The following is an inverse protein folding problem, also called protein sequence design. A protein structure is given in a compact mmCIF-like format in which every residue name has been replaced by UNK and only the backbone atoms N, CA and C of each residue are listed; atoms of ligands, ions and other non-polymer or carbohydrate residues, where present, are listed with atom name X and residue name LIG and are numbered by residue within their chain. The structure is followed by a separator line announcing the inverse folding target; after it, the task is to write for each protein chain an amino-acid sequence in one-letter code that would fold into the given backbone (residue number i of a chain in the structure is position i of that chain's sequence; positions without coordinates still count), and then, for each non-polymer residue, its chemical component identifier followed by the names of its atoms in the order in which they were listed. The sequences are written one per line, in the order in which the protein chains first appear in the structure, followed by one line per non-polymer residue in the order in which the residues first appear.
data_IF_826749504745
#
_entry.id   IF_826749504745
#
_cell.length_a   1.000
_cell.length_b   1.000
_cell.length_c   1.000
_cell.angle_alpha   90.00
_cell.angle_beta   90.00
_cell.angle_gamma   90.00
#
_symmetry.space_group_name_H-M   'P 1'
#
loop_
_entity.id
_entity.type
_entity.pdbx_description
1 polymer ?
#
# COMPACT_ATOMS: atom_id res chain seq x y z
N UNK A 1 -36.82 35.88 38.64
CA UNK A 1 -37.06 35.46 37.18
C UNK A 1 -36.01 36.35 36.04
N UNK A 2 -35.02 35.84 35.91
CA UNK A 2 -33.81 36.29 34.93
C UNK A 2 -32.58 35.09 35.05
N UNK A 3 -32.36 34.26 34.78
CA UNK A 3 -31.15 33.35 35.03
C UNK A 3 -31.47 32.81 33.66
N UNK A 4 -32.07 32.83 32.24
CA UNK A 4 -32.19 32.10 30.95
C UNK A 4 -30.76 32.51 29.93
N UNK A 5 -30.38 33.37 29.80
CA UNK A 5 -29.35 33.90 29.02
C UNK A 5 -27.86 33.40 28.62
N UNK A 6 -27.41 33.12 30.02
CA UNK A 6 -25.96 32.69 29.98
C UNK A 6 -25.52 31.24 29.93
N UNK A 7 -26.57 30.47 29.72
CA UNK A 7 -26.25 28.82 29.82
C UNK A 7 -26.38 28.35 27.85
N UNK A 8 -27.30 29.00 27.12
CA UNK A 8 -27.28 29.56 25.78
C UNK A 8 -26.06 30.03 24.75
N UNK A 9 -25.47 30.88 25.56
CA UNK A 9 -24.36 31.20 25.30
C UNK A 9 -22.94 30.30 25.47
N UNK A 10 -22.96 29.98 26.46
CA UNK A 10 -22.04 28.99 27.29
C UNK A 10 -22.13 27.55 25.85
N UNK A 11 -23.27 26.86 25.58
CA UNK A 11 -23.34 25.86 24.52
C UNK A 11 -23.34 26.52 23.06
N UNK A 12 -23.35 27.45 22.96
CA UNK A 12 -22.77 27.63 21.53
C UNK A 12 -21.57 28.33 21.54
N UNK A 13 -21.08 28.66 22.60
CA UNK A 13 -19.10 29.05 22.53
C UNK A 13 -18.73 27.26 22.68
N UNK A 14 -19.20 26.24 22.98
CA UNK A 14 -18.47 25.27 23.28
C UNK A 14 -18.65 24.52 21.72
N UNK A 15 -19.64 24.62 21.37
CA UNK A 15 -20.05 23.93 19.58
C UNK A 15 -19.17 24.58 18.68
N UNK A 16 -18.84 25.98 18.67
CA UNK A 16 -17.88 26.51 17.35
C UNK A 16 -16.78 26.15 17.97
N UNK A 17 -16.35 26.30 19.25
CA UNK A 17 -15.25 25.19 19.18
C UNK A 17 -14.89 23.79 18.93
N UNK A 18 -15.75 23.19 19.09
CA UNK A 18 -15.50 21.73 18.81
C UNK A 18 -15.00 21.27 16.98
N UNK A 19 -15.55 22.65 16.53
CA UNK A 19 -15.93 22.41 14.68
C UNK A 19 -14.95 23.22 14.25
N UNK A 20 -14.20 24.07 14.98
CA UNK A 20 -13.64 25.18 14.76
C UNK A 20 -11.96 23.84 14.66
N UNK A 21 -12.00 22.94 15.89
CA UNK A 21 -10.88 21.77 16.22
C UNK A 21 -10.87 20.83 15.16
N UNK A 22 -11.91 20.43 14.57
CA UNK A 22 -12.12 19.65 13.47
C UNK A 22 -11.50 20.04 11.87
N UNK A 23 -11.48 21.50 11.73
CA UNK A 23 -10.96 22.29 10.70
C UNK A 23 -9.98 22.28 10.20
N UNK A 24 -8.78 21.98 11.33
CA UNK A 24 -7.21 21.70 10.98
C UNK A 24 -6.51 20.30 10.76
N UNK A 25 -7.31 19.57 10.66
CA UNK A 25 -6.81 17.88 10.72
C UNK A 25 -7.86 17.79 9.15
N UNK A 26 -7.43 17.94 8.11
CA UNK A 26 -7.95 17.07 6.58
C UNK A 26 -8.15 15.80 6.84
N UNK A 27 -6.75 14.98 7.13
CA UNK A 27 -6.89 13.52 6.85
C UNK A 27 -5.70 12.77 7.91
N UNK A 28 -6.51 11.24 8.23
CA UNK A 28 -5.22 10.81 9.00
C UNK A 28 -5.74 11.25 10.58
N UNK A 29 -4.86 10.70 11.48
CA UNK A 29 -3.35 10.41 11.88
C UNK A 29 -3.59 9.14 10.58
N UNK A 30 -2.19 8.67 10.12
CA UNK A 30 -1.78 6.91 9.37
C UNK A 30 0.04 7.13 10.02
N UNK A 31 -0.05 5.97 10.63
CA UNK A 31 1.55 5.50 10.88
C UNK A 31 1.88 4.41 10.09
N UNK A 32 3.05 4.25 9.37
CA UNK A 32 3.94 3.41 8.90
C UNK A 32 4.83 3.54 8.68
N UNK A 33 6.42 2.83 8.35
CA UNK A 33 7.35 2.41 8.45
C UNK A 33 7.93 2.05 10.04
N UNK A 34 6.58 1.13 11.00
CA UNK A 34 7.55 1.19 11.98
C UNK A 34 8.67 0.15 12.58
N UNK A 35 9.16 0.43 13.08
CA UNK A 35 10.29 -0.09 13.58
C UNK A 35 10.59 -0.86 15.05
N UNK A 36 11.72 -1.30 15.38
CA UNK A 36 12.15 -1.45 16.27
C UNK A 36 12.50 -0.29 17.25
N UNK A 37 12.85 1.03 16.60
CA UNK A 37 13.17 1.89 17.10
C UNK A 37 12.95 2.95 16.72
N UNK A 38 11.80 3.23 15.76
CA UNK A 38 11.46 4.54 15.17
C UNK A 38 9.73 4.06 14.34
N UNK A 39 8.98 5.45 14.11
CA UNK A 39 8.04 5.52 13.05
C UNK A 39 8.03 6.28 12.55
N UNK A 40 6.94 6.51 11.27
CA UNK A 40 6.47 7.48 10.93
C UNK A 40 5.16 8.07 10.95
N UNK A 41 4.86 9.10 11.65
CA UNK A 41 3.23 9.57 11.65
C UNK A 41 2.78 10.72 10.63
N UNK A 42 1.83 10.37 9.61
CA UNK A 42 1.82 10.95 8.86
C UNK A 42 0.26 11.49 9.41
N UNK A 43 -0.20 12.94 8.90
CA UNK A 43 -1.19 13.64 8.57
C UNK A 43 -1.52 14.75 7.83
N UNK A 44 -2.38 14.82 7.23
CA UNK A 44 -2.68 15.99 6.03
C UNK A 44 -3.10 17.01 7.24
N UNK A 45 -2.86 18.14 6.84
CA UNK A 45 -3.94 19.84 7.85
C UNK A 45 -3.78 20.86 7.00
N UNK A 46 -4.66 21.73 7.41
CA UNK A 46 -5.49 22.42 6.51
C UNK A 46 -4.49 23.68 6.36
N UNK A 47 -4.65 24.36 5.26
CA UNK A 47 -3.79 25.45 5.05
C UNK A 47 -3.38 26.61 5.74
N UNK A 48 -4.63 26.78 6.89
CA UNK A 48 -4.38 27.35 7.97
C UNK A 48 -3.80 27.10 9.50
N UNK A 49 -2.81 25.89 9.12
CA UNK A 49 -2.42 25.42 10.68
C UNK A 49 -0.75 26.01 9.97
N UNK A 50 -0.43 26.53 11.39
CA UNK A 50 0.71 26.73 11.61
C UNK A 50 2.10 26.30 12.59
N UNK A 51 1.21 24.77 13.10
CA UNK A 51 2.21 24.34 14.02
C UNK A 51 1.47 22.97 13.60
N UNK A 52 2.49 21.93 13.77
CA UNK A 52 2.16 20.42 13.47
C UNK A 52 3.30 19.62 14.88
N UNK A 53 2.93 18.91 15.69
CA UNK A 53 3.27 17.76 16.69
C UNK A 53 2.81 16.54 16.85
N UNK A 54 3.27 15.28 17.05
CA UNK A 54 3.34 14.59 17.62
C UNK A 54 4.00 14.73 19.15
N UNK A 55 2.66 14.55 20.64
CA UNK A 55 3.44 13.65 21.78
C UNK A 55 2.71 12.85 21.93
N UNK A 56 3.56 11.55 22.26
CA UNK A 56 3.77 10.38 22.38
C UNK A 56 4.24 10.14 23.95
N UNK A 57 3.96 8.81 24.21
CA UNK A 57 4.55 7.82 25.45
C UNK A 57 4.32 6.50 25.45
N UNK A 58 5.13 5.48 26.22
CA UNK A 58 5.16 4.59 26.83
C UNK A 58 3.31 4.27 27.09
N UNK A 59 2.20 2.81 27.13
CA UNK A 59 1.52 3.59 27.23
C UNK A 59 1.04 3.14 28.70
N UNK A 60 2.61 2.61 29.37
CA UNK A 60 2.37 2.19 30.93
C UNK A 60 3.42 3.06 31.75
N UNK A 61 3.56 4.15 30.89
CA UNK A 61 4.39 5.46 31.57
C UNK A 61 4.41 6.77 31.13
N UNK A 62 3.03 7.27 31.58
CA UNK A 62 2.33 8.61 30.77
C UNK A 62 2.94 9.96 30.88
N UNK A 63 3.70 9.41 32.20
CA UNK A 63 4.45 10.60 32.83
C UNK A 63 5.68 10.74 31.74
N UNK A 64 6.34 9.75 30.90
CA UNK A 64 7.34 10.17 30.13
C UNK A 64 6.82 10.43 28.63
N UNK A 65 6.39 11.60 28.55
CA UNK A 65 5.74 12.16 27.69
C UNK A 65 6.30 12.76 27.32
N UNK A 66 6.94 12.54 25.24
CA UNK A 66 7.86 13.39 24.54
C UNK A 66 7.21 13.87 23.35
N UNK A 67 7.60 15.06 22.83
CA UNK A 67 7.24 15.91 21.73
C UNK A 67 8.11 15.80 20.64
N UNK A 68 7.65 15.55 19.46
CA UNK A 68 8.34 15.93 17.85
C UNK A 68 7.63 16.78 17.23
N UNK A 69 8.49 18.18 17.05
CA UNK A 69 7.66 18.76 15.88
C UNK A 69 7.93 18.57 14.27
N UNK A 70 6.86 18.75 13.56
CA UNK A 70 7.22 18.90 11.95
C UNK A 70 7.98 19.96 12.25
N UNK A 71 8.98 20.07 10.71
CA UNK A 71 10.07 21.34 10.21
C UNK A 71 9.99 21.84 8.96
N UNK A 72 8.95 20.64 8.12
CA UNK A 72 8.74 21.48 7.20
C UNK A 72 7.37 22.21 6.58
N UNK A 73 7.65 22.83 5.31
CA UNK A 73 7.33 24.03 5.13
C UNK A 73 5.18 23.46 5.57
N UNK A 74 4.44 24.62 5.44
CA UNK A 74 3.22 24.26 6.11
C UNK A 74 2.83 25.99 5.21
N UNK A 75 0.90 26.06 5.16
CA UNK A 75 0.40 27.36 4.48
C UNK A 75 0.39 26.99 2.78
N UNK A 76 0.63 25.66 2.30
CA UNK A 76 -0.05 25.63 1.10
C UNK A 76 -1.55 25.21 1.68
N UNK A 77 -1.76 25.02 -0.44
CA UNK A 77 -3.22 24.36 -0.39
C UNK A 77 -3.23 22.82 0.02
N UNK A 78 -2.47 22.07 -0.13
CA UNK A 78 -2.29 20.55 0.49
C UNK A 78 -1.21 20.52 1.47
N UNK A 79 -1.07 20.28 2.59
CA UNK A 79 0.04 20.16 3.38
C UNK A 79 0.38 18.71 4.44
N UNK A 80 0.32 17.52 3.49
CA UNK A 80 0.96 16.83 4.42
C UNK A 80 2.32 16.31 5.24
N UNK A 81 2.10 16.18 6.05
CA UNK A 81 3.26 16.16 7.13
C UNK A 81 3.77 14.88 7.67
N UNK A 82 4.87 14.51 7.68
CA UNK A 82 5.55 13.15 8.28
C UNK A 82 6.29 13.58 9.63
N UNK A 83 5.91 13.01 10.45
CA UNK A 83 6.68 13.22 11.70
C UNK A 83 7.80 12.18 12.19
N UNK A 84 8.86 11.73 12.26
CA UNK A 84 9.74 10.49 12.34
C UNK A 84 9.86 10.57 13.39
N UNK A 85 9.41 9.75 14.59
CA UNK A 85 9.68 9.50 15.99
C UNK A 85 10.39 8.43 16.53
N UNK A 86 11.70 8.94 16.99
CA UNK A 86 12.91 8.12 17.09
C UNK A 86 13.28 7.51 18.58
N UNK A 87 14.30 7.00 18.59
CA UNK A 87 14.66 6.17 19.88
C UNK A 87 13.59 5.72 20.87
N UNK A 88 12.59 5.06 20.13
CA UNK A 88 11.74 4.19 20.82
C UNK A 88 12.37 2.90 21.40
N UNK A 89 11.20 2.01 22.27
CA UNK A 89 11.30 1.03 22.93
C UNK A 89 11.42 -0.22 22.18
N UNK A 90 12.05 -1.28 21.66
CA UNK A 90 11.19 -2.28 20.88
C UNK A 90 10.10 -3.21 21.81
N UNK A 91 8.95 -3.73 21.02
CA UNK A 91 8.20 -3.94 21.43
C UNK A 91 7.17 -3.21 21.86
N UNK A 92 7.01 -2.16 22.89
CA UNK A 92 6.18 -1.40 23.13
C UNK A 92 5.31 -0.65 22.55
N UNK A 93 3.91 -0.69 23.19
CA UNK A 93 3.19 -0.07 22.74
C UNK A 93 3.00 1.53 23.44
N UNK A 94 3.06 2.06 22.25
CA UNK A 94 2.65 3.69 22.39
C UNK A 94 1.41 4.81 22.19
N UNK A 95 0.85 5.37 23.22
CA UNK A 95 -0.12 6.26 22.77
C UNK A 95 0.31 7.50 22.11
N UNK A 96 -0.54 8.08 21.49
CA UNK A 96 0.45 9.60 20.85
C UNK A 96 -1.40 9.98 20.87
N UNK A 97 -0.77 11.67 20.66
CA UNK A 97 -1.63 12.88 20.04
C UNK A 97 -0.66 13.34 19.12
N UNK A 98 -1.71 13.39 18.04
CA UNK A 98 -1.30 14.84 16.90
C UNK A 98 -2.03 16.01 17.65
N UNK A 99 -1.14 17.10 17.22
CA UNK A 99 -1.34 18.19 17.85
C UNK A 99 -1.17 19.57 16.54
N UNK A 100 -2.35 20.64 16.06
CA UNK A 100 -2.03 21.25 15.40
C UNK A 100 -2.63 22.50 16.26
N UNK A 101 -1.54 23.59 15.80
CA UNK A 101 -1.81 24.70 16.83
C UNK A 101 -1.71 24.37 18.56
N UNK A 102 -0.98 23.47 18.68
CA UNK A 102 -0.70 22.98 20.13
C UNK A 102 -2.08 22.49 20.47
N UNK A 103 -3.19 22.04 19.73
CA UNK A 103 -4.59 21.39 20.30
C UNK A 103 -4.48 19.98 19.98
N UNK A 104 -4.88 19.29 20.55
CA UNK A 104 -5.22 17.80 20.30
C UNK A 104 -6.13 17.79 19.29
N UNK A 105 -5.40 17.03 18.67
CA UNK A 105 -7.17 17.13 17.42
C UNK A 105 -7.15 15.85 17.07
N UNK A 106 -6.68 14.66 17.31
CA UNK A 106 -6.80 13.04 17.45
C UNK A 106 -5.68 12.48 18.36
N UNK A 107 -6.29 11.17 18.93
CA UNK A 107 -5.26 10.16 19.66
C UNK A 107 -5.36 8.97 18.94
N UNK A 108 -4.26 8.20 18.85
CA UNK A 108 -4.07 6.75 18.18
C UNK A 108 -3.05 6.56 19.27
N UNK A 109 -2.92 5.01 18.54
CA UNK A 109 -1.76 4.37 19.48
C UNK A 109 -0.85 3.73 18.37
N UNK A 110 0.16 2.94 18.76
CA UNK A 110 1.32 2.48 17.83
C UNK A 110 2.03 1.12 18.92
N UNK A 111 2.18 -0.40 18.02
CA UNK A 111 3.33 -0.69 18.92
C UNK A 111 4.11 -0.78 17.70
N UNK A 112 5.57 -0.65 18.21
CA UNK A 112 6.84 -1.23 17.73
C UNK A 112 7.29 -2.44 17.81
N UNK A 113 8.13 -2.96 16.81
CA UNK A 113 8.41 -4.40 16.42
C UNK A 113 9.19 -4.55 17.66
N UNK A 114 8.78 -6.04 17.88
CA UNK A 114 9.22 -6.85 18.93
C UNK A 114 10.45 -7.35 18.25
N UNK A 115 11.79 -7.13 19.07
CA UNK A 115 13.09 -8.00 18.85
C UNK A 115 13.17 -9.49 19.39
N UNK A 116 12.65 -10.40 18.37
CA UNK A 116 12.42 -11.83 18.11
C UNK A 116 13.74 -12.38 18.16
N UNK A 117 14.80 -12.02 17.20
CA UNK A 117 15.54 -12.30 16.84
C UNK A 117 16.98 -12.74 17.85
N UNK A 118 17.23 -14.52 17.49
CA UNK A 118 17.72 -15.04 18.64
C UNK A 118 17.67 -14.76 19.83
N UNK A 119 15.75 -14.31 20.22
CA UNK A 119 15.68 -14.57 21.62
C UNK A 119 14.29 -15.57 21.84
N UNK A 120 13.58 -15.50 20.72
CA UNK A 120 12.09 -15.94 20.65
C UNK A 120 11.88 -16.85 18.65
N UNK A 121 10.70 -17.32 19.41
CA UNK A 121 10.07 -17.84 17.76
C UNK A 121 9.95 -16.70 16.47
N UNK A 122 10.10 -16.72 15.68
CA UNK A 122 9.38 -15.19 14.67
C UNK A 122 7.92 -15.11 15.21
N UNK A 123 7.21 -14.10 15.86
CA UNK A 123 5.82 -13.79 16.03
C UNK A 123 5.21 -13.82 14.72
N UNK A 124 4.26 -14.33 15.10
CA UNK A 124 3.10 -14.61 13.79
C UNK A 124 2.59 -13.36 14.03
N UNK A 125 1.64 -13.29 12.43
CA UNK A 125 1.05 -11.55 12.40
C UNK A 125 0.31 -11.63 10.95
N UNK A 126 -0.54 -10.92 10.53
CA UNK A 126 -1.76 -11.34 9.83
C UNK A 126 -1.46 -9.53 9.08
N UNK A 127 -1.70 -9.20 7.76
CA UNK A 127 -1.71 -8.12 7.28
C UNK A 127 -2.89 -8.26 6.13
N UNK A 128 -3.10 -6.87 5.59
CA UNK A 128 -4.46 -6.98 4.87
C UNK A 128 -3.16 -6.06 3.82
N UNK A 129 -3.86 -7.04 2.58
CA UNK A 129 -3.72 -6.16 1.12
C UNK A 129 -5.08 -6.42 -0.01
N UNK A 130 -4.43 -5.23 -0.43
CA UNK A 130 -5.75 -4.55 -1.91
C UNK A 130 -5.60 -3.48 -2.58
N UNK A 131 -5.88 -3.64 -4.08
CA UNK A 131 -5.75 -2.40 -4.79
C UNK A 131 -6.81 -2.09 -5.63
N UNK A 132 -6.49 -0.93 -6.22
CA UNK A 132 -7.82 -0.71 -7.40
C UNK A 132 -9.17 0.00 -6.25
N UNK A 133 -8.72 1.15 -5.87
CA UNK A 133 -9.70 1.82 -4.73
C UNK A 133 -9.91 3.41 -5.49
N UNK A 134 -10.93 2.78 -6.08
CA UNK A 134 -11.85 3.82 -6.60
C UNK A 134 -12.90 5.02 -6.18
N UNK A 135 -12.70 5.93 -5.66
CA UNK A 135 -14.46 6.86 -5.49
C UNK A 135 -14.58 7.79 -6.13
N UNK A 136 -15.95 7.76 -6.35
CA UNK A 136 -17.08 8.37 -7.60
C UNK A 136 -16.98 9.82 -6.78
N UNK A 137 -16.66 10.63 -7.71
CA UNK A 137 -16.26 12.48 -7.96
C UNK A 137 -17.39 13.14 -9.25
N UNK A 138 -19.20 13.48 -8.69
CA UNK A 138 -19.97 13.23 -9.23
C UNK A 138 -19.28 15.05 -9.93
N UNK A 139 -19.43 14.49 -11.71
CA UNK A 139 -18.98 16.10 -12.57
C UNK A 139 -17.32 15.94 -12.82
N UNK A 140 -16.78 14.85 -12.18
CA UNK A 140 -15.55 14.39 -12.77
C UNK A 140 -15.01 13.26 -13.14
N UNK A 141 -16.28 12.78 -12.72
CA UNK A 141 -16.08 11.30 -13.47
C UNK A 141 -17.11 11.00 -14.68
N UNK A 142 -16.47 9.96 -15.55
CA UNK A 142 -16.85 9.81 -16.57
C UNK A 142 -18.63 9.59 -16.93
N UNK A 143 -19.22 10.46 -17.80
CA UNK A 143 -20.57 9.66 -17.68
C UNK A 143 -21.12 8.43 -17.94
N UNK A 144 -22.23 8.43 -17.23
CA UNK A 144 -23.36 7.02 -17.55
C UNK A 144 -22.66 6.21 -15.69
N UNK A 145 -22.94 4.87 -15.84
CA UNK A 145 -22.63 3.77 -14.96
C UNK A 145 -21.57 4.28 -13.76
N UNK A 146 -21.94 5.23 -12.37
CA UNK A 146 -20.51 5.11 -11.71
C UNK A 146 -19.81 3.91 -11.74
N UNK A 147 -18.52 4.22 -11.83
CA UNK A 147 -17.29 3.00 -11.84
C UNK A 147 -16.96 2.92 -10.92
N UNK A 148 -16.82 3.48 -9.57
CA UNK A 148 -16.59 3.13 -8.09
C UNK A 148 -17.78 2.59 -7.50
N UNK A 149 -17.83 1.44 -6.58
CA UNK A 149 -18.46 0.73 -5.83
C UNK A 149 -18.44 1.24 -4.31
N UNK A 150 -19.01 0.35 -3.16
CA UNK A 150 -19.72 0.38 -2.05
C UNK A 150 -18.23 0.71 -1.42
N UNK A 151 -17.96 1.81 -0.78
CA UNK A 151 -16.84 1.97 -0.08
C UNK A 151 -16.55 1.64 1.49
N UNK A 152 -18.61 1.29 1.84
CA UNK A 152 -17.69 0.58 3.02
C UNK A 152 -17.15 -0.59 3.59
N UNK A 153 -16.89 -1.09 2.35
CA UNK A 153 -15.48 -2.35 2.84
C UNK A 153 -14.28 -1.77 3.64
N UNK A 154 -13.78 -0.77 3.39
CA UNK A 154 -12.36 -0.03 4.07
C UNK A 154 -13.71 0.71 5.84
N UNK A 155 -14.44 -0.02 6.09
CA UNK A 155 -15.06 0.09 7.76
C UNK A 155 -15.19 -1.25 7.96
N UNK A 156 -15.13 -2.47 7.35
CA UNK A 156 -15.10 -3.87 7.33
C UNK A 156 -13.10 -4.26 7.92
N UNK A 157 -12.67 -3.59 6.89
CA UNK A 157 -11.22 -3.86 7.17
C UNK A 157 -10.87 -3.08 8.56
N UNK A 158 -11.22 -2.10 9.09
CA UNK A 158 -10.97 -1.30 10.25
C UNK A 158 -11.30 -2.01 11.21
N UNK A 159 -12.32 -3.34 11.46
CA UNK A 159 -12.37 -3.70 12.56
C UNK A 159 -11.62 -5.42 12.30
N UNK A 160 -10.97 -6.04 11.27
CA UNK A 160 -9.95 -6.77 11.46
C UNK A 160 -8.95 -6.27 12.10
N UNK A 161 -8.44 -7.63 12.76
CA UNK A 161 -6.94 -7.47 13.55
C UNK A 161 -5.43 -8.09 12.98
N UNK A 162 -4.90 -6.65 12.22
CA UNK A 162 -4.46 -6.80 11.57
C UNK A 162 -3.07 -5.64 12.06
N UNK A 163 -1.59 -6.01 11.48
CA UNK A 163 -0.62 -5.77 12.35
C UNK A 163 -0.41 -4.16 11.58
N UNK A 164 -0.66 -4.30 9.77
CA UNK A 164 -0.55 -3.45 8.95
C UNK A 164 -1.31 -3.77 7.58
N UNK A 165 -1.22 -2.91 6.96
CA UNK A 165 -1.98 -2.67 5.34
C UNK A 165 -1.09 -2.87 4.46
N UNK A 166 -0.82 -3.40 3.28
CA UNK A 166 0.02 -3.33 2.23
C UNK A 166 -1.11 -3.18 0.70
N UNK A 167 -0.99 -1.43 0.32
CA UNK A 167 -1.64 -1.03 -0.87
C UNK A 167 -0.53 -1.59 -1.84
N UNK A 168 -1.36 -2.26 -2.68
CA UNK A 168 -1.15 -2.92 -4.32
C UNK A 168 -0.97 -1.79 -5.37
N UNK A 169 -1.43 -0.60 -5.10
CA UNK A 169 -1.58 0.40 -6.44
C UNK A 169 -3.15 0.60 -6.28
N UNK A 170 -3.32 1.71 -8.17
CA UNK A 170 -4.42 2.69 -7.91
C UNK A 170 -5.19 2.70 -6.61
N UNK A 171 -3.94 3.44 -5.72
CA UNK A 171 -4.92 3.77 -4.45
C UNK A 171 -5.34 5.15 -4.48
N UNK A 172 -5.43 6.03 -5.26
CA UNK A 172 -6.64 6.55 -6.27
C UNK A 172 -6.65 6.79 -7.59
N UNK A 173 -7.51 7.53 -8.30
CA UNK A 173 -7.76 7.22 -9.35
C UNK A 173 -7.87 8.60 -10.14
N UNK A 174 -6.85 9.30 -10.86
CA UNK A 174 -6.71 10.55 -11.31
C UNK A 174 -7.58 10.56 -12.89
N UNK A 175 -8.01 11.61 -12.76
CA UNK A 175 -9.23 12.12 -14.07
C UNK A 175 -8.49 12.86 -15.02
N UNK A 176 -9.09 12.90 -16.30
CA UNK A 176 -8.53 14.07 -17.29
C UNK A 176 -8.65 15.52 -16.59
N UNK A 177 -9.37 15.37 -16.00
CA UNK A 177 -8.88 16.85 -15.05
C UNK A 177 -8.10 17.41 -14.43
N UNK A 178 -7.13 16.42 -13.54
CA UNK A 178 -6.12 16.05 -12.70
C UNK A 178 -4.89 15.80 -13.30
N UNK A 179 -4.60 15.24 -14.25
CA UNK A 179 -3.27 14.25 -14.95
C UNK A 179 -2.47 15.45 -15.81
N UNK A 180 -3.10 16.23 -16.04
CA UNK A 180 -2.62 17.33 -17.02
C UNK A 180 -2.06 18.61 -16.27
N UNK A 181 -1.41 18.34 -15.08
CA UNK A 181 -0.82 19.52 -14.33
C UNK A 181 -0.72 18.59 -12.67
N UNK A 182 1.08 19.03 -12.27
CA UNK A 182 0.57 18.94 -10.67
C UNK A 182 -0.11 19.25 -9.75
N UNK A 183 -0.61 20.46 -9.36
CA UNK A 183 -2.06 20.83 -8.89
C UNK A 183 -3.06 19.33 -8.92
N UNK A 184 -3.53 19.42 -10.16
CA UNK A 184 -4.21 17.82 -10.21
C UNK A 184 -3.79 16.89 -10.12
N UNK A 185 -3.04 16.91 -9.71
CA UNK A 185 -2.35 15.41 -9.30
C UNK A 185 -2.63 15.37 -7.48
N UNK A 186 -2.11 16.63 -7.09
CA UNK A 186 -2.59 16.48 -5.34
C UNK A 186 -3.27 16.53 -5.18
N UNK A 187 -4.38 17.35 -5.93
CA UNK A 187 -5.93 17.43 -5.50
C UNK A 187 -6.45 16.37 -5.66
N UNK A 188 -5.91 15.28 -6.43
CA UNK A 188 -6.45 13.86 -6.66
C UNK A 188 -5.81 13.00 -5.25
N UNK A 189 -5.05 12.75 -5.00
CA UNK A 189 -4.09 12.57 -4.03
C UNK A 189 -5.04 12.81 -2.02
N UNK A 190 -4.99 14.61 -2.09
CA UNK A 190 -6.01 15.20 -1.30
C UNK A 190 -7.26 14.39 -1.13
N UNK A 191 -8.22 15.09 -2.38
CA UNK A 191 -9.50 14.55 -1.95
C UNK A 191 -9.70 13.05 -1.32
N UNK A 192 -8.60 11.90 -2.17
CA UNK A 192 -9.21 10.76 -2.19
C UNK A 192 -8.65 10.11 -0.94
N UNK A 193 -7.68 11.00 -0.12
CA UNK A 193 -6.81 10.37 1.12
C UNK A 193 -8.34 11.25 2.41
N UNK A 194 -8.56 11.94 2.04
CA UNK A 194 -9.29 13.09 3.20
C UNK A 194 -10.87 12.58 3.27
N UNK A 195 -11.22 11.55 2.54
CA UNK A 195 -12.60 10.98 2.56
C UNK A 195 -13.34 10.30 3.84
N UNK A 196 -14.28 10.75 4.30
CA UNK A 196 -14.48 10.21 5.91
C UNK A 196 -14.59 8.84 6.26
N UNK A 197 -14.86 8.09 5.21
CA UNK A 197 -15.18 7.02 5.22
C UNK A 197 -13.81 5.67 5.19
N UNK A 198 -12.64 6.56 4.97
CA UNK A 198 -11.07 6.30 4.76
C UNK A 198 -10.78 6.71 6.39
N UNK A 199 -10.99 7.83 7.26
CA UNK A 199 -10.79 8.04 8.15
C UNK A 199 -10.44 7.16 9.67
N UNK A 200 -11.39 6.30 9.69
CA UNK A 200 -11.16 5.31 10.49
C UNK A 200 -10.18 3.95 10.10
N UNK A 201 -10.07 3.59 9.03
CA UNK A 201 -9.22 3.17 8.11
C UNK A 201 -7.93 3.02 8.33
N UNK A 202 -7.05 4.42 7.85
CA UNK A 202 -6.34 4.69 8.00
C UNK A 202 -5.58 5.24 9.38
N UNK A 203 -6.30 5.06 10.69
CA UNK A 203 -6.08 5.37 11.62
C UNK A 203 -5.70 3.62 12.41
N UNK A 204 -6.58 3.09 11.92
CA UNK A 204 -6.20 2.01 12.87
C UNK A 204 -5.10 0.96 12.55
N UNK A 205 -4.35 0.57 11.81
CA UNK A 205 -3.54 0.01 11.68
C UNK A 205 -2.66 1.04 10.88
N UNK A 206 -0.79 0.70 11.02
CA UNK A 206 0.24 1.19 10.00
C UNK A 206 -0.13 0.55 8.59
N UNK A 207 0.03 1.86 7.26
CA UNK A 207 0.20 1.36 6.22
C UNK A 207 1.32 1.64 5.37
N UNK A 208 1.87 0.19 4.25
CA UNK A 208 2.41 0.45 2.83
C UNK A 208 1.98 0.76 2.19
N UNK A 209 2.23 0.69 0.88
CA UNK A 209 2.18 1.20 -0.34
C UNK A 209 3.08 1.29 -1.58
N UNK A 210 2.79 0.80 -2.89
CA UNK A 210 3.22 0.56 -3.61
C UNK A 210 2.03 1.60 -4.79
N UNK A 211 2.75 2.02 -5.89
CA UNK A 211 1.49 2.73 -6.87
C UNK A 211 1.85 1.89 -8.05
N UNK A 212 0.30 2.37 -9.21
CA UNK A 212 -0.21 1.54 -10.21
C UNK A 212 -0.17 3.08 -10.98
N UNK A 213 -0.81 2.72 -12.62
CA UNK A 213 -0.86 3.92 -13.52
C UNK A 213 -1.30 4.76 -12.71
N UNK A 214 -3.03 4.41 -12.31
CA UNK A 214 -3.77 5.30 -11.94
C UNK A 214 -3.38 6.38 -10.80
N UNK A 215 -2.81 5.74 -9.88
CA UNK A 215 -1.60 6.65 -8.50
C UNK A 215 -0.53 7.49 -9.57
N UNK A 216 0.57 6.96 -10.73
CA UNK A 216 1.19 7.77 -11.93
C UNK A 216 0.95 8.62 -12.30
N UNK A 217 -0.32 8.33 -13.01
CA UNK A 217 -1.06 9.56 -13.69
C UNK A 217 -1.96 8.80 -15.19
N UNK A 218 -2.12 9.40 -16.35
CA UNK A 218 -3.51 8.39 -16.87
C UNK A 218 -3.35 7.35 -17.24
N UNK A 219 -4.41 5.98 -17.16
CA UNK A 219 -4.25 4.70 -17.66
C UNK A 219 -3.35 4.53 -18.69
N UNK A 220 -2.75 3.55 -18.00
CA UNK A 220 -1.24 3.13 -18.66
C UNK A 220 0.18 3.64 -19.34
N UNK A 221 -0.04 5.01 -18.07
CA UNK A 221 0.88 6.29 -18.06
C UNK A 221 2.21 4.99 -17.61
N UNK A 222 3.53 5.79 -18.45
CA UNK A 222 5.21 5.12 -18.75
C UNK A 222 6.34 6.12 -18.42
N UNK A 223 6.97 5.85 -18.09
CA UNK A 223 8.28 6.88 -17.96
C UNK A 223 8.75 8.11 -18.77
N UNK A 224 7.54 8.02 -20.16
CA UNK A 224 7.21 8.75 -21.11
C UNK A 224 6.52 10.06 -20.08
N UNK A 225 5.88 9.74 -19.20
CA UNK A 225 4.89 10.72 -18.59
C UNK A 225 5.56 11.77 -18.17
N UNK A 226 5.07 12.77 -18.45
CA UNK A 226 5.94 14.61 -18.21
C UNK A 226 5.60 15.13 -17.34
N UNK A 227 4.68 14.43 -16.01
CA UNK A 227 4.59 15.12 -14.46
C UNK A 227 5.23 13.35 -13.39
N UNK A 228 6.19 12.55 -13.96
CA UNK A 228 6.23 11.25 -13.29
C UNK A 228 6.74 11.64 -12.39
N UNK A 229 7.50 12.66 -12.09
CA UNK A 229 8.47 13.25 -10.93
C UNK A 229 7.91 14.01 -9.82
N UNK A 230 6.74 14.95 -10.52
CA UNK A 230 5.88 15.07 -9.61
C UNK A 230 4.86 14.12 -9.00
N UNK A 231 4.31 13.27 -9.75
CA UNK A 231 3.74 12.31 -9.22
C UNK A 231 4.52 11.23 -8.11
N UNK A 232 5.73 11.25 -8.02
CA UNK A 232 6.52 10.24 -7.21
C UNK A 232 6.65 11.40 -6.08
N UNK A 233 6.39 12.50 -5.99
CA UNK A 233 7.16 13.65 -5.13
C UNK A 233 5.57 13.22 -4.29
N UNK A 234 4.77 14.08 -4.78
CA UNK A 234 2.95 13.97 -4.09
C UNK A 234 3.18 11.93 -3.68
N UNK A 235 3.31 11.11 -4.50
CA UNK A 235 3.20 9.36 -3.82
C UNK A 235 3.99 9.50 -2.30
N UNK A 236 4.85 10.27 -2.37
CA UNK A 236 6.84 10.02 -1.42
C UNK A 236 5.70 10.93 -0.05
N UNK A 237 5.29 12.35 -0.45
CA UNK A 237 4.20 12.82 0.40
C UNK A 237 3.19 12.40 1.59
N UNK A 238 2.33 11.22 0.91
CA UNK A 238 0.94 11.19 1.17
C UNK A 238 1.24 9.33 1.30
N UNK A 239 2.58 8.90 1.74
CA UNK A 239 3.11 7.47 2.29
C UNK A 239 4.39 7.56 2.99
N UNK A 240 4.13 6.98 4.12
CA UNK A 240 4.48 6.66 5.36
C UNK A 240 5.24 5.34 5.32
N UNK A 241 6.20 5.36 3.72
CA UNK A 241 6.90 3.97 3.47
C UNK A 241 8.42 4.62 4.30
N UNK A 242 9.38 3.45 4.40
CA UNK A 242 10.53 3.32 4.51
C UNK A 242 11.50 4.51 3.92
N UNK A 243 11.57 3.95 2.16
CA UNK A 243 12.34 4.75 1.86
C UNK A 243 11.31 4.91 0.17
N UNK A 244 12.05 5.98 -1.02
CA UNK A 244 11.10 5.60 -2.24
C UNK A 244 12.23 5.95 -2.87
N UNK A 245 13.03 4.41 -3.85
CA UNK A 245 13.59 4.38 -4.95
C UNK A 245 15.48 4.80 -4.51
N UNK A 246 15.69 5.19 -5.17
CA UNK A 246 17.86 5.31 -5.39
C UNK A 246 17.49 6.67 -6.33
N UNK A 247 18.90 7.28 -5.59
CA UNK A 247 19.12 8.67 -6.76
C UNK A 247 17.77 9.67 -7.10
N UNK A 248 16.98 9.89 -5.75
CA UNK A 248 15.54 10.64 -6.05
C UNK A 248 14.94 10.44 -7.46
N UNK A 249 14.74 8.86 -7.77
CA UNK A 249 13.87 7.74 -8.84
C UNK A 249 13.39 6.78 -8.27
N UNK A 250 12.02 6.97 -9.01
CA UNK A 250 11.36 5.78 -8.34
C UNK A 250 10.85 5.46 -6.75
N UNK A 251 9.82 4.86 -6.98
CA UNK A 251 9.34 4.67 -5.35
C UNK A 251 9.56 3.16 -4.63
N UNK A 252 10.37 2.25 -4.75
CA UNK A 252 10.89 1.14 -4.63
C UNK A 252 11.29 0.92 -3.65
N UNK A 253 11.00 0.14 -2.68
CA UNK A 253 11.49 0.02 -1.37
C UNK A 253 11.29 -1.22 -0.38
N UNK A 254 12.12 -1.89 0.76
CA UNK A 254 11.83 -2.67 0.98
C UNK A 254 11.62 -2.42 2.80
N UNK A 255 10.90 -3.80 3.34
CA UNK A 255 10.89 -3.55 5.24
C UNK A 255 10.54 -5.13 5.74
N UNK A 256 10.82 -4.96 6.49
CA UNK A 256 11.08 -6.73 7.18
C UNK A 256 9.58 -6.34 8.31
N UNK A 257 8.73 -8.05 7.99
CA UNK A 257 8.31 -7.74 9.38
C UNK A 257 8.12 -9.18 9.78
N UNK A 258 8.29 -9.36 11.02
CA UNK A 258 8.42 -10.96 11.61
C UNK A 258 10.03 -11.16 10.90
N UNK A 259 10.10 -12.58 9.98
CA UNK A 259 9.94 -13.71 9.35
C UNK A 259 10.03 -13.71 8.04
N UNK A 260 9.44 -12.17 7.94
CA UNK A 260 9.02 -12.06 6.00
C UNK A 260 9.73 -10.58 5.85
N UNK A 261 10.57 -10.89 4.57
CA UNK A 261 10.65 -9.31 4.07
C UNK A 261 9.79 -9.32 2.55
N UNK A 262 9.40 -7.75 2.60
CA UNK A 262 8.65 -7.45 1.58
C UNK A 262 9.63 -6.37 0.69
N UNK A 263 9.35 -6.64 -0.80
CA UNK A 263 10.40 -5.67 -1.65
C UNK A 263 8.76 -5.30 -2.50
N UNK A 264 8.83 -3.70 -2.37
CA UNK A 264 8.19 -3.00 -3.03
C UNK A 264 8.42 -2.39 -4.27
N UNK A 265 7.98 -2.89 -5.38
CA UNK A 265 8.60 -2.29 -6.65
C UNK A 265 7.60 -1.53 -7.23
N UNK A 266 8.62 -0.83 -7.87
CA UNK A 266 8.16 0.55 -8.91
C UNK A 266 8.21 -0.13 -10.26
N UNK A 267 6.25 -0.63 -10.97
CA UNK A 267 6.41 -0.94 -12.30
C UNK A 267 6.00 0.25 -13.27
N UNK A 268 5.91 1.66 -12.92
CA UNK A 268 5.68 2.71 -13.59
C UNK A 268 7.12 3.96 -14.05
N UNK A 269 7.39 4.32 -13.07
CA UNK A 269 8.73 5.37 -13.18
C UNK A 269 9.45 5.05 -14.05
N UNK A 270 10.28 3.37 -14.46
CA UNK A 270 11.23 3.34 -15.39
C UNK A 270 10.60 2.58 -16.54
N UNK A 271 8.98 2.34 -16.26
CA UNK A 271 8.24 1.45 -17.38
C UNK A 271 8.07 2.13 -18.88
N UNK A 272 8.58 1.21 -20.23
CA UNK A 272 8.36 1.73 -21.31
C UNK A 272 6.73 1.58 -21.62
N UNK A 273 6.33 2.44 -22.32
CA UNK A 273 5.05 2.29 -22.94
C UNK A 273 4.38 0.80 -23.43
N UNK A 274 3.07 0.46 -22.63
CA UNK A 274 2.94 -0.71 -22.99
C UNK A 274 2.37 -0.93 -24.53
N UNK A 275 2.02 0.02 -25.04
CA UNK A 275 2.13 -0.01 -26.59
C UNK A 275 3.16 -0.42 -27.63
N UNK A 276 4.26 -0.35 -26.94
CA UNK A 276 5.79 -0.53 -26.96
C UNK A 276 5.96 -2.21 -27.79
N UNK A 277 6.15 -2.24 -28.73
CA UNK A 277 6.06 -3.55 -29.42
C UNK A 277 7.09 -4.71 -28.35
N UNK A 278 6.48 -5.85 -27.78
CA UNK A 278 7.61 -7.33 -27.60
C UNK A 278 8.30 -7.38 -28.29
N UNK A 279 8.17 -7.34 -29.40
CA UNK A 279 9.56 -8.16 -30.21
C UNK A 279 9.66 -7.30 -31.59
N UNK A 280 11.15 -7.04 -32.23
CA UNK A 280 11.68 -6.17 -33.40
C UNK A 280 12.13 -7.19 -34.17
N UNK A 281 11.97 -6.96 -35.39
CA UNK A 281 12.18 -8.23 -36.31
C UNK A 281 12.44 -9.18 -36.25
N UNK A 282 11.79 -9.65 -35.26
CA UNK A 282 11.08 -11.15 -34.91
C UNK A 282 11.56 -11.88 -33.42
N UNK A 283 12.61 -10.51 -32.72
CA UNK A 283 13.29 -11.12 -31.88
C UNK A 283 12.22 -9.92 -30.46
N UNK A 284 12.57 -10.42 -29.16
CA UNK A 284 12.35 -9.71 -27.50
C UNK A 284 12.51 -9.00 -27.59
N UNK A 285 12.02 -7.88 -27.72
CA UNK A 285 12.87 -6.18 -27.55
C UNK A 285 13.17 -6.06 -26.41
N UNK A 286 14.58 -5.35 -26.25
CA UNK A 286 15.49 -5.01 -25.32
C UNK A 286 15.26 -3.79 -24.47
N UNK A 287 14.56 -3.16 -25.31
CA UNK A 287 14.41 -2.10 -24.85
C UNK A 287 13.20 -1.74 -23.91
N UNK A 288 12.31 -2.63 -24.24
CA UNK A 288 10.99 -2.86 -23.35
C UNK A 288 11.13 -3.41 -22.07
N UNK A 289 11.17 -2.40 -21.06
CA UNK A 289 11.14 -2.72 -19.35
C UNK A 289 10.58 -2.22 -18.78
N UNK A 290 9.68 -2.62 -17.93
CA UNK A 290 8.62 -2.35 -16.97
C UNK A 290 9.74 -1.93 -15.19
N UNK A 291 10.44 -2.39 -15.20
CA UNK A 291 11.20 -1.88 -13.36
C UNK A 291 12.78 -1.49 -14.20
N UNK A 292 13.07 -1.65 -14.93
CA UNK A 292 14.60 -1.11 -15.43
C UNK A 292 15.72 -1.85 -14.42
N UNK A 293 16.73 -1.72 -15.11
CA UNK A 293 18.13 -2.70 -14.79
C UNK A 293 18.58 -2.22 -13.30
N UNK A 294 18.70 -0.62 -13.25
CA UNK A 294 18.89 -0.54 -11.64
C UNK A 294 17.95 -1.61 -10.65
N UNK A 295 16.44 -0.95 -10.84
CA UNK A 295 14.96 -1.57 -9.76
C UNK A 295 16.28 -3.09 -9.81
N UNK A 296 16.06 -3.67 -10.71
CA UNK A 296 16.56 -5.18 -10.79
C UNK A 296 17.26 -5.34 -10.61
N UNK A 297 18.57 -4.84 -10.51
CA UNK A 297 19.49 -5.07 -9.70
C UNK A 297 19.74 -5.45 -8.52
N UNK A 298 19.38 -3.78 -7.73
CA UNK A 298 18.93 -4.12 -6.64
C UNK A 298 17.94 -5.08 -5.46
N UNK A 299 16.81 -5.73 -6.38
CA UNK A 299 16.20 -6.67 -6.13
C UNK A 299 17.14 -7.86 -6.04
N UNK A 300 17.81 -8.04 -6.86
CA UNK A 300 18.57 -9.54 -6.78
C UNK A 300 19.30 -9.48 -6.04
N UNK A 301 19.84 -8.56 -5.43
CA UNK A 301 20.96 -8.32 -4.29
C UNK A 301 20.09 -8.16 -2.80
N UNK A 302 18.47 -7.44 -2.84
CA UNK A 302 18.36 -8.23 -2.19
C UNK A 302 17.44 -9.07 -1.26
N UNK A 303 17.30 -9.77 -2.33
CA UNK A 303 16.81 -11.66 -2.25
C UNK A 303 17.36 -11.99 -1.82
N UNK A 304 19.27 -11.74 -2.51
CA UNK A 304 20.47 -12.35 -1.87
C UNK A 304 20.77 -12.37 -0.20
N UNK A 305 20.06 -11.26 -0.12
CA UNK A 305 20.62 -11.28 1.31
C UNK A 305 19.96 -11.30 2.32
N UNK A 306 18.56 -11.49 2.19
CA UNK A 306 17.44 -12.12 2.63
C UNK A 306 17.26 -13.44 3.02
N UNK A 307 17.69 -13.89 4.70
CA UNK A 307 17.14 -14.51 5.68
C UNK A 307 16.01 -14.87 5.58
N UNK A 308 15.05 -13.98 5.27
CA UNK A 308 13.28 -14.80 5.79
C UNK A 308 12.71 -15.51 5.01
N UNK A 309 12.27 -16.27 6.26
CA UNK A 309 10.97 -17.57 5.29
C UNK A 309 10.25 -17.17 4.25
N UNK A 310 9.40 -16.10 4.32
CA UNK A 310 8.88 -15.87 2.92
C UNK A 310 9.81 -14.08 2.42
N UNK A 311 9.64 -14.45 1.28
CA UNK A 311 10.37 -12.93 0.54
C UNK A 311 9.22 -12.29 -0.26
N UNK A 312 8.37 -11.73 -0.41
CA UNK A 312 7.36 -10.94 -0.82
C UNK A 312 7.64 -10.48 -1.76
N UNK A 313 7.17 -10.52 -3.00
CA UNK A 313 7.91 -9.03 -3.89
C UNK A 313 6.25 -8.89 -4.38
N UNK A 314 5.98 -7.16 -3.86
CA UNK A 314 5.28 -6.71 -4.16
C UNK A 314 5.14 -5.37 -5.50
N UNK A 315 4.39 -5.83 -6.52
CA UNK A 315 4.27 -5.31 -7.79
C UNK A 315 2.81 -4.91 -8.02
N UNK A 316 2.55 -3.42 -8.73
CA UNK A 316 1.27 -3.03 -8.95
C UNK A 316 0.40 -4.05 -9.98
N UNK A 317 0.69 -4.46 -10.98
CA UNK A 317 0.45 -5.35 -12.42
C UNK A 317 0.95 -6.73 -12.23
N UNK A 318 0.20 -7.90 -12.76
CA UNK A 318 0.37 -9.31 -12.52
C UNK A 318 2.35 -9.52 -13.22
N UNK A 319 2.50 -10.18 -12.20
CA UNK A 319 4.12 -10.79 -12.41
C UNK A 319 3.98 -12.44 -13.15
N UNK A 320 3.42 -13.20 -13.01
CA UNK A 320 3.61 -14.64 -13.22
C UNK A 320 2.30 -14.86 -14.13
N UNK A 321 1.48 -14.22 -15.09
CA UNK A 321 0.16 -14.24 -15.65
C UNK A 321 0.84 -14.06 -17.20
N UNK A 322 1.31 -15.46 -18.06
CA UNK A 322 1.42 -15.24 -19.17
C UNK A 322 0.45 -15.48 -19.68
N UNK A 323 -0.89 -15.44 -19.73
CA UNK A 323 -2.20 -15.74 -20.46
C UNK A 323 -3.00 -14.34 -20.32
N UNK A 324 -2.57 -13.03 -19.61
CA UNK A 324 -2.90 -11.97 -19.39
C UNK A 324 -2.59 -11.27 -21.08
N UNK A 325 -3.99 -10.71 -21.82
CA UNK A 325 -3.06 -9.51 -21.97
C UNK A 325 -3.43 -8.29 -21.92
N UNK A 326 -3.56 -8.16 -20.83
CA UNK A 326 -3.57 -6.66 -19.96
C UNK A 326 -2.09 -6.69 -19.11
N UNK A 327 -1.69 -5.88 -18.88
CA UNK A 327 -0.60 -5.04 -17.86
C UNK A 327 -0.25 -6.46 -17.04
N UNK A 328 0.67 -6.89 -17.61
CA UNK A 328 1.85 -8.04 -16.92
C UNK A 328 3.11 -7.99 -17.49
N UNK A 329 4.09 -8.44 -16.14
CA UNK A 329 5.40 -8.45 -16.27
C UNK A 329 6.09 -9.51 -17.32
N UNK A 330 4.93 -10.46 -18.51
CA UNK A 330 5.54 -10.90 -19.41
C UNK A 330 5.86 -10.30 -20.51
N UNK A 331 4.93 -9.23 -20.93
CA UNK A 331 4.70 -8.82 -21.82
C UNK A 331 6.26 -7.82 -22.23
N UNK A 332 7.00 -7.93 -21.11
CA UNK A 332 8.65 -7.47 -21.19
C UNK A 332 9.70 -8.29 -21.42
N UNK A 333 9.24 -8.84 -22.44
CA UNK A 333 10.02 -10.15 -22.84
C UNK A 333 11.32 -10.81 -21.87
N UNK A 334 12.31 -9.65 -22.36
CA UNK A 334 13.57 -9.78 -21.76
C UNK A 334 14.18 -9.50 -20.65
N UNK A 335 13.21 -8.84 -19.88
CA UNK A 335 13.57 -8.42 -18.93
C UNK A 335 12.95 -9.74 -17.49
N UNK A 336 11.34 -9.93 -18.18
CA UNK A 336 11.47 -11.19 -17.56
C UNK A 336 11.53 -12.34 -17.77
N UNK A 337 12.33 -12.89 -18.74
CA UNK A 337 12.79 -13.91 -18.93
C UNK A 337 14.44 -13.76 -18.33
N UNK A 338 14.76 -12.83 -18.41
CA UNK A 338 15.94 -12.73 -17.43
C UNK A 338 16.24 -12.59 -16.13
N UNK A 339 14.76 -12.40 -15.11
CA UNK A 339 14.71 -12.24 -14.21
C UNK A 339 14.01 -13.63 -13.66
N UNK A 340 13.36 -14.39 -14.44
CA UNK A 340 12.99 -15.71 -14.33
C UNK A 340 13.94 -16.93 -14.55
N UNK A 341 15.07 -16.78 -15.41
CA UNK A 341 15.97 -17.49 -15.72
C UNK A 341 17.19 -17.12 -14.33
N UNK A 342 17.45 -16.21 -13.88
CA UNK A 342 18.36 -15.95 -12.44
C UNK A 342 17.68 -16.55 -11.15
N UNK A 343 16.09 -16.59 -11.12
CA UNK A 343 15.39 -17.27 -10.39
C UNK A 343 15.79 -18.50 -10.13
N UNK A 344 15.14 -19.00 -11.72
CA UNK A 344 15.69 -20.90 -11.85
C UNK A 344 17.05 -20.94 -11.56
N UNK A 345 18.05 -19.90 -11.71
CA UNK A 345 19.65 -20.58 -11.02
C UNK A 345 20.22 -20.29 -9.93
N UNK A 346 19.42 -19.68 -9.46
CA UNK A 346 20.08 -18.89 -8.06
C UNK A 346 19.67 -20.02 -6.75
N UNK A 347 18.23 -20.04 -7.46
CA UNK A 347 16.71 -20.81 -6.92
C UNK A 347 16.93 -20.37 -4.88
N UNK A 348 16.83 -18.94 -4.73
CA UNK A 348 16.66 -17.92 -3.54
C UNK A 348 15.02 -18.94 -3.24
N UNK A 349 15.06 -19.03 -2.01
CA UNK A 349 14.12 -19.87 -1.12
C UNK A 349 12.89 -18.87 -0.49
N UNK A 350 11.37 -19.20 -0.77
CA UNK A 350 10.43 -18.35 -0.24
C UNK A 350 9.65 -17.32 -0.82
N UNK A 351 9.74 -17.31 -2.25
CA UNK A 351 9.26 -16.03 -2.89
C UNK A 351 8.01 -16.79 -3.12
N UNK A 352 7.02 -15.30 -3.08
CA UNK A 352 5.85 -14.99 -3.22
C UNK A 352 5.54 -14.05 -3.92
N UNK A 353 4.58 -13.85 -4.98
CA UNK A 353 4.70 -12.42 -5.20
C UNK A 353 2.47 -11.99 -4.92
N UNK A 354 3.02 -10.71 -4.60
CA UNK A 354 1.20 -10.50 -4.68
C UNK A 354 1.55 -8.64 -5.23
N UNK A 355 0.14 -8.75 -6.10
CA UNK A 355 -0.41 -8.13 -6.95
C UNK A 355 -1.27 -7.57 -6.94
N UNK A 356 -1.91 -6.31 -8.20
CA UNK A 356 -2.83 -5.64 -7.93
C UNK A 356 -3.58 -5.37 -9.61
N UNK A 357 -3.50 -4.53 -9.66
CA UNK A 357 -4.55 -4.14 -11.06
C UNK A 357 -5.72 -4.83 -11.83
N UNK A 358 -6.02 -6.20 -11.62
CA UNK A 358 -6.70 -6.81 -12.65
C UNK A 358 -8.04 -6.68 -12.13
N UNK A 359 -8.93 -6.35 -11.12
CA UNK A 359 -10.13 -6.01 -10.69
C UNK A 359 -10.78 -7.44 -10.54
N UNK A 360 -10.25 -7.98 -10.37
CA UNK A 360 -10.75 -9.37 -9.46
C UNK A 360 -9.40 -10.11 -8.57
N UNK A 361 -9.92 -11.17 -8.24
CA UNK A 361 -8.47 -12.19 -7.24
C UNK A 361 -8.13 -13.45 -7.48
N UNK A 362 -7.46 -13.45 -7.57
CA UNK A 362 -6.84 -14.67 -7.89
C UNK A 362 -5.45 -14.99 -7.01
N UNK A 363 -5.25 -16.81 -7.43
CA UNK A 363 -4.07 -16.94 -7.27
C UNK A 363 -3.36 -17.83 -8.61
N UNK A 364 -2.27 -17.56 -8.92
CA UNK A 364 -1.54 -18.14 -10.23
C UNK A 364 -0.51 -19.28 -9.51
N UNK A 365 -0.12 -20.16 -10.18
CA UNK A 365 0.79 -21.06 -9.61
C UNK A 365 1.97 -21.38 -11.02
N UNK A 366 3.05 -20.94 -10.90
CA UNK A 366 4.12 -21.19 -12.17
C UNK A 366 4.83 -21.86 -11.79
N UNK A 367 4.54 -23.27 -12.22
CA UNK A 367 5.57 -24.46 -12.28
C UNK A 367 6.76 -24.52 -12.63
N UNK A 368 8.44 -24.71 -12.11
CA UNK A 368 9.21 -24.88 -12.80
C UNK A 368 9.88 -25.60 -12.84
N UNK A 369 10.53 -26.51 -13.84
CA UNK A 369 11.10 -27.78 -13.75
C UNK A 369 12.36 -27.87 -13.12
N UNK A 370 12.32 -28.68 -12.03
CA UNK A 370 13.24 -29.27 -11.16
C UNK A 370 13.18 -28.00 -9.61
N UNK A 371 12.86 -27.04 -9.90
CA UNK A 371 12.72 -25.79 -8.91
C UNK A 371 11.09 -26.18 -8.29
N UNK A 372 10.94 -25.13 -6.85
CA UNK A 372 9.72 -24.90 -6.48
C UNK A 372 9.06 -23.94 -7.35
N UNK A 373 7.53 -24.36 -7.25
CA UNK A 373 6.94 -23.38 -7.86
C UNK A 373 6.83 -21.91 -7.29
N UNK A 374 6.33 -21.22 -8.33
CA UNK A 374 5.87 -19.53 -7.94
C UNK A 374 4.54 -19.42 -7.44
N UNK A 375 4.18 -18.68 -7.02
CA UNK A 375 3.29 -17.99 -6.30
C UNK A 375 2.67 -16.69 -6.71
N UNK A 376 1.48 -15.76 -7.40
CA UNK A 376 1.37 -14.87 -7.80
C UNK A 376 -0.07 -14.75 -7.60
N UNK A 377 -0.48 -13.69 -6.20
CA UNK A 377 -1.47 -13.40 -5.38
C UNK A 377 -1.95 -11.97 -5.60
N UNK A 378 -3.00 -12.07 -6.86
CA UNK A 378 -3.60 -11.05 -7.08
C UNK A 378 -4.72 -10.78 -5.48
N UNK A 379 -4.64 -9.38 -6.07
CA UNK A 379 -5.54 -8.74 -4.68
C UNK A 379 -6.50 -7.56 -5.04
N UNK A 380 -7.56 -7.53 -5.84
CA UNK A 380 -8.23 -6.31 -6.85
C UNK A 380 -9.88 -7.40 -6.87
N UNK A 381 -10.70 -6.12 -6.70
CA UNK A 381 -10.80 -4.70 -6.70
C UNK A 381 -11.19 -4.44 -4.89
N UNK A 382 -10.57 -3.45 -4.69
CA UNK A 382 -11.58 -2.73 -3.32
C UNK A 382 -12.54 -1.88 -3.43
N UNK A 383 -12.67 -0.97 -4.59
CA UNK A 383 -13.83 -0.40 -4.77
C UNK A 383 -13.94 -0.05 -6.04
N UNK A 384 -13.00 -0.28 -6.79
CA UNK A 384 -13.29 0.04 -8.28
C UNK A 384 -14.37 -0.79 -8.90
N UNK A 385 -15.02 -0.98 -9.88
CA UNK A 385 -15.40 -1.63 -11.07
C UNK A 385 -15.06 -3.27 -11.37
N UNK A 386 -15.67 -4.30 -11.12
CA UNK A 386 -15.20 -5.43 -10.83
C UNK A 386 -14.72 -5.67 -12.30
N UNK A 387 -14.03 -6.90 -12.99
CA UNK A 387 -13.74 -7.24 -14.30
C UNK A 387 -13.52 -8.90 -14.24
N UNK A 388 -14.21 -9.85 -14.96
CA UNK A 388 -13.68 -11.21 -14.74
C UNK A 388 -12.55 -11.54 -15.86
N UNK A 389 -11.54 -12.14 -15.62
CA UNK A 389 -10.82 -13.08 -16.56
C UNK A 389 -11.60 -13.12 -18.42
N UNK A 390 -10.56 -12.56 -19.32
CA UNK A 390 -10.94 -13.20 -20.35
C UNK A 390 -10.38 -13.34 -21.67
N UNK A 391 -10.81 -14.11 -22.77
CA UNK A 391 -9.82 -14.50 -23.57
C UNK A 391 -9.30 -16.00 -22.98
N UNK A 392 -7.94 -15.90 -23.10
CA UNK A 392 -7.21 -17.20 -22.80
C UNK A 392 -7.05 -16.86 -21.12
N UNK A 393 -7.06 -16.08 -20.51
CA UNK A 393 -7.63 -16.09 -18.90
C UNK A 393 -8.65 -16.95 -18.36
N UNK A 394 -9.76 -17.01 -19.14
CA UNK A 394 -11.44 -17.61 -18.54
C UNK A 394 -10.81 -19.21 -17.93
N UNK A 395 -10.23 -20.00 -18.77
CA UNK A 395 -9.65 -21.30 -18.38
C UNK A 395 -8.25 -21.38 -18.01
N UNK A 396 -7.63 -20.51 -17.18
CA UNK A 396 -6.21 -20.34 -17.27
C UNK A 396 -6.19 -21.68 -16.62
N UNK A 397 -4.48 -22.79 -17.21
CA UNK A 397 -4.24 -23.57 -16.48
C UNK A 397 -3.32 -23.13 -15.44
N UNK A 398 -2.99 -22.49 -15.64
CA UNK A 398 -2.31 -21.70 -13.92
C UNK A 398 -2.87 -21.06 -13.03
N UNK A 399 -4.20 -20.93 -12.88
CA UNK A 399 -4.90 -20.49 -11.95
C UNK A 399 -5.14 -21.86 -10.87
N UNK A 400 -4.93 -21.04 -9.85
CA UNK A 400 -5.14 -22.16 -8.47
C UNK A 400 -6.71 -22.49 -8.26
N UNK A 401 -7.33 -23.91 -8.17
CA UNK A 401 -8.89 -23.79 -8.52
C UNK A 401 -9.68 -23.11 -7.04
N UNK A 402 -10.37 -22.60 -7.49
CA UNK A 402 -10.98 -22.29 -6.32
C UNK A 402 -10.69 -20.97 -5.50
N UNK A 403 -10.12 -20.29 -6.18
CA UNK A 403 -9.15 -18.69 -6.07
C UNK A 403 -9.88 -17.60 -6.77
N UNK A 404 -10.34 -17.88 -7.66
CA UNK A 404 -10.92 -16.47 -8.30
C UNK A 404 -12.06 -15.96 -7.63
N UNK A 405 -11.92 -14.85 -7.59
CA UNK A 405 -13.41 -13.86 -6.61
C UNK A 405 -13.00 -13.10 -7.99
N UNK A 406 -14.50 -12.30 -8.40
CA UNK A 406 -14.73 -11.54 -9.09
C UNK A 406 -15.57 -10.68 -8.51
N UNK A 407 -15.34 -9.91 -7.58
CA UNK A 407 -16.10 -9.05 -6.74
C UNK A 407 -14.94 -7.94 -5.90
N UNK A 408 -16.03 -7.15 -5.27
CA UNK A 408 -15.04 -6.41 -4.39
C UNK A 408 -14.66 -6.81 -3.23
N UNK A 409 -13.37 -7.07 -3.10
CA UNK A 409 -12.32 -7.60 -1.94
C UNK A 409 -11.15 -6.99 -1.23
N UNK A 410 -10.88 -7.41 -0.21
CA UNK A 410 -9.30 -7.37 0.42
C UNK A 410 -8.66 -9.06 0.54
N UNK A 411 -7.59 -9.14 0.27
CA UNK A 411 -7.21 -10.15 1.01
C UNK A 411 -6.78 -9.89 2.71
N UNK A 412 -6.96 -11.08 3.47
CA UNK A 412 -6.23 -10.78 4.70
C UNK A 412 -5.17 -12.11 5.06
N UNK A 413 -3.89 -11.80 4.87
CA UNK A 413 -3.00 -12.91 4.99
C UNK A 413 -2.70 -12.99 6.30
N UNK A 414 -2.27 -14.27 6.59
CA UNK A 414 -1.80 -14.68 7.95
C UNK A 414 -0.65 -15.31 7.98
N UNK A 415 0.73 -14.92 8.50
CA UNK A 415 1.85 -15.74 8.49
C UNK A 415 2.20 -16.26 9.86
N UNK A 416 2.16 -17.76 9.98
CA UNK A 416 1.78 -18.30 11.55
C UNK A 416 2.37 -19.35 11.29
N UNK A 417 2.63 -20.09 12.50
CA UNK A 417 3.23 -21.74 12.86
C UNK A 417 4.90 -21.64 13.19
N UNK A 418 5.11 -22.75 13.50
CA UNK A 418 7.04 -22.77 14.08
C UNK A 418 7.67 -22.80 12.99
N UNK A 419 9.15 -22.38 13.74
CA UNK A 419 10.15 -21.95 12.38
C UNK A 419 10.29 -23.13 11.22
N UNK A 420 10.03 -24.21 11.53
CA UNK A 420 10.29 -25.41 10.51
C UNK A 420 8.97 -25.86 9.90
N UNK A 421 7.96 -25.16 10.09
CA UNK A 421 6.54 -25.17 9.47
C UNK A 421 6.04 -24.12 9.29
N UNK A 422 6.49 -22.97 8.74
CA UNK A 422 6.30 -21.21 8.71
C UNK A 422 5.00 -21.55 7.16
N UNK A 423 4.11 -20.91 7.44
CA UNK A 423 2.74 -21.06 6.69
C UNK A 423 2.14 -19.50 6.37
N UNK A 424 2.19 -19.40 5.32
CA UNK A 424 1.13 -18.22 4.65
C UNK A 424 0.10 -18.45 4.39
N UNK A 425 -1.84 -17.74 4.97
CA UNK A 425 -2.63 -18.42 4.37
C UNK A 425 -3.26 -17.11 4.01
N UNK A 426 -3.79 -17.05 3.14
CA UNK A 426 -4.53 -16.17 2.35
C UNK A 426 -5.98 -16.52 2.39
N UNK A 427 -6.88 -15.44 2.67
CA UNK A 427 -8.27 -15.28 2.84
C UNK A 427 -8.90 -13.91 1.43
N UNK A 428 -9.56 -13.96 0.36
CA UNK A 428 -9.82 -13.25 0.24
C UNK A 428 -11.55 -12.86 0.39
N UNK A 429 -11.97 -11.76 0.92
CA UNK A 429 -12.87 -11.33 2.34
C UNK A 429 -13.69 -9.82 1.40
N UNK A 430 -14.90 -10.81 1.49
CA UNK A 430 -15.61 -9.03 1.00
C UNK A 430 -16.18 -8.26 1.89
N UNK A 431 -16.98 -6.81 1.35
CA UNK A 431 -17.20 -5.93 2.16
C UNK A 431 -17.88 -6.20 3.59
N UNK A 432 -18.55 -7.47 3.59
CA UNK A 432 -19.16 -7.98 4.62
C UNK A 432 -18.35 -8.93 5.52
N UNK A 433 -17.80 -9.11 5.25
CA UNK A 433 -16.76 -9.91 6.13
C UNK A 433 -16.36 -11.66 5.89
N UNK A 434 -17.26 -12.09 4.57
CA UNK A 434 -17.08 -13.04 4.35
C UNK A 434 -16.33 -13.60 3.50
N UNK A 435 -15.62 -14.95 3.98
CA UNK A 435 -14.40 -15.43 2.95
C UNK A 435 -15.15 -16.11 2.11
N UNK A 436 -14.34 -15.42 0.90
CA UNK A 436 -15.42 -15.91 -0.48
C UNK A 436 -13.84 -16.93 -1.53
N UNK A 437 -12.80 -17.06 -1.27
CA UNK A 437 -11.78 -17.90 -1.45
C UNK A 437 -10.56 -18.01 -0.31
N UNK A 438 -9.67 -18.91 -0.48
CA UNK A 438 -8.68 -19.18 0.30
C UNK A 438 -7.16 -20.20 -0.61
N UNK A 439 -6.46 -19.52 0.04
CA UNK A 439 -4.96 -20.45 -0.40
C UNK A 439 -3.95 -20.64 0.81
N UNK A 440 -3.27 -21.42 0.60
CA UNK A 440 -1.84 -21.60 1.82
C UNK A 440 -0.88 -22.18 1.05
N UNK A 441 0.07 -21.82 1.36
CA UNK A 441 1.40 -22.45 0.95
C UNK A 441 2.07 -22.46 2.25
N UNK A 442 3.17 -23.16 2.41
CA UNK A 442 4.32 -23.38 3.79
C UNK A 442 5.81 -23.14 2.85
N UNK A 443 6.55 -22.02 3.90
CA UNK A 443 7.22 -22.12 3.28
C UNK A 443 8.57 -22.97 2.78
N UNK A 444 8.05 -24.40 3.51
CA UNK A 444 9.37 -25.57 2.80
C UNK A 444 8.53 -25.80 1.55
N UNK A 445 7.90 -25.33 1.34
CA UNK A 445 7.45 -26.10 -0.37
C UNK A 445 7.98 -24.66 -1.32
N UNK A 446 8.60 -23.83 -0.91
CA UNK A 446 9.50 -22.83 -1.46
C UNK A 446 10.65 -23.08 -1.70
N UNK A 447 11.47 -23.68 -1.36
CA UNK A 447 12.69 -24.15 -1.46
C UNK A 447 13.28 -25.61 -2.25
N UNK A 448 14.25 -26.14 -2.46
CA UNK A 448 15.02 -26.85 -3.18
C UNK A 448 15.25 -27.88 -2.59
#
# INVERSE_FOLDING_TARGET
MRLIPCLILAILFSCTFASAQQQNLVSGPMTGSIELRDVIVWAEVSAAAKKVAVRYWPQQQPGKALSQNWTGPLGNAYNPVKIQLRNLAPGTLYRYELLVDNISVRKSSFQTKTLWQYRMPAPDFTFLTGSCAYFNEEGFDRPGKPYGKDSSIFLTMTKEKADFMLWLGDNWYTREVDYHSAPGLAYRAHRDRSLPVLQPFLSAMPHYAIWDDHDFGPNDASKAYIFRDESREIFRDYWPNPTFGQDDKGIYTQFSFSDVDFFLLDGRYFSSGSRMPDSTGGQPNPEKKMYGDAQMEWLRNALLQSNARFKVIATGSQALNIYSRWDSFHHFPVEYCSFMNWLQEVNVPGIVFLTGDRHHSEVIRFDRPGNYPLYDITNSPLTSGEAAPSGNEVNSPIRVPGTLVVTQNYSRIKVFGPQNDRKMAVEFVDGKGQVLGKFEVRANDLKK
#
